data_IF_430872923340
#
_entry.id   IF_430872923340
#
_cell.length_a   1.000
_cell.length_b   1.000
_cell.length_c   1.000
_cell.angle_alpha   90.00
_cell.angle_beta   90.00
_cell.angle_gamma   90.00
#
_symmetry.space_group_name_H-M   'P 1'
#
loop_
_entity.id
_entity.type
_entity.pdbx_description
1 polymer ?
#
# COMPACT_ATOMS: atom_id res chain seq x y z
N UNK A 1 0.60 25.88 -6.98
CA UNK A 1 -0.09 24.70 -6.79
C UNK A 1 0.47 23.34 -6.76
N UNK A 2 -0.05 22.34 -5.87
CA UNK A 2 1.01 21.13 -5.64
C UNK A 2 0.40 19.90 -6.63
N UNK A 3 1.32 19.35 -6.88
CA UNK A 3 1.48 18.81 -8.26
C UNK A 3 1.45 17.26 -7.70
N UNK A 4 0.33 16.37 -7.65
CA UNK A 4 0.57 15.16 -7.28
C UNK A 4 -0.14 13.95 -7.78
N UNK A 5 0.70 12.80 -8.37
CA UNK A 5 0.70 12.14 -9.77
C UNK A 5 -0.23 10.89 -9.36
N UNK A 6 -0.84 10.76 -7.87
CA UNK A 6 -1.55 9.59 -7.86
C UNK A 6 -2.50 9.99 -6.32
N UNK A 7 -2.85 11.27 -6.13
CA UNK A 7 -3.75 11.84 -4.83
C UNK A 7 -5.38 10.89 -5.20
N UNK A 8 -5.63 10.31 -4.12
CA UNK A 8 -6.85 9.38 -4.46
C UNK A 8 -8.12 9.99 -3.49
N UNK A 9 -8.93 10.41 -3.30
CA UNK A 9 -10.40 10.91 -2.07
C UNK A 9 -10.02 9.39 -1.47
N UNK A 10 -10.16 10.15 -0.41
CA UNK A 10 -10.68 9.50 0.71
C UNK A 10 -11.72 8.12 0.43
N UNK A 11 -12.80 8.93 -0.17
CA UNK A 11 -14.33 8.17 -0.36
C UNK A 11 -14.30 7.56 -1.85
N UNK A 12 -12.94 7.70 -2.41
CA UNK A 12 -12.76 6.95 -3.50
C UNK A 12 -11.96 5.29 -3.41
N UNK A 13 -11.28 5.44 -2.18
CA UNK A 13 -10.16 4.47 -2.33
C UNK A 13 -11.04 3.07 -1.90
N UNK A 14 -10.12 2.41 -2.98
CA UNK A 14 -11.07 0.88 -2.34
C UNK A 14 -10.40 0.04 -1.57
N UNK A 15 -10.64 -0.09 -0.57
CA UNK A 15 -10.47 -0.87 0.54
C UNK A 15 -10.02 -2.25 0.51
N UNK A 16 -10.71 -2.88 -0.29
CA UNK A 16 -10.61 -4.30 -0.67
C UNK A 16 -8.91 -4.24 -1.52
N UNK A 17 -8.91 -3.77 -2.06
CA UNK A 17 -7.76 -3.61 -3.20
C UNK A 17 -6.31 -3.28 -2.61
N UNK A 18 -6.79 -2.24 -1.39
CA UNK A 18 -5.68 -1.91 -0.48
C UNK A 18 -5.46 -3.38 0.42
N UNK A 19 -6.51 -4.06 1.10
CA UNK A 19 -6.21 -5.34 1.71
C UNK A 19 -5.16 -6.06 0.67
N UNK A 20 -6.23 -6.49 -0.19
CA UNK A 20 -5.11 -7.33 -1.56
C UNK A 20 -3.31 -6.66 -1.25
N UNK A 21 -3.10 -5.35 -1.77
CA UNK A 21 -2.05 -4.79 -2.14
C UNK A 21 -1.15 -4.72 -0.62
N UNK A 22 -1.69 -4.79 0.66
CA UNK A 22 -0.63 -5.50 1.77
C UNK A 22 -0.49 -6.56 1.69
N UNK A 23 -1.78 -7.43 1.75
CA UNK A 23 -1.45 -9.47 1.74
C UNK A 23 -0.09 -9.53 1.21
N UNK A 24 -0.15 -9.19 -0.40
CA UNK A 24 1.07 -9.49 -1.16
C UNK A 24 2.71 -8.89 -0.91
N UNK A 25 2.58 -7.98 -0.30
CA UNK A 25 3.72 -6.91 0.39
C UNK A 25 4.40 -7.66 1.55
N UNK A 26 3.09 -8.36 2.55
CA UNK A 26 3.19 -9.12 3.61
C UNK A 26 4.17 -10.70 3.08
N UNK A 27 3.16 -10.85 1.97
CA UNK A 27 4.71 -12.13 1.43
C UNK A 27 5.27 -12.54 1.01
N UNK A 28 5.75 -11.54 0.26
CA UNK A 28 6.99 -10.60 -0.45
C UNK A 28 7.90 -10.74 0.88
N UNK A 29 7.68 -9.93 2.05
CA UNK A 29 8.76 -9.49 3.03
C UNK A 29 8.67 -11.12 3.67
N UNK A 30 7.73 -12.13 3.61
CA UNK A 30 7.98 -13.11 4.49
C UNK A 30 9.38 -14.10 3.24
N UNK A 31 9.40 -13.70 2.37
CA UNK A 31 9.65 -14.85 1.27
C UNK A 31 11.36 -14.67 1.23
N UNK A 32 12.43 -15.07 1.87
CA UNK A 32 13.57 -14.38 2.17
C UNK A 32 14.29 -15.03 0.86
N UNK A 33 13.56 -15.84 0.34
CA UNK A 33 14.45 -16.03 -1.08
C UNK A 33 14.99 -15.64 -2.26
N UNK A 34 14.15 -14.41 -2.43
CA UNK A 34 14.70 -13.75 -4.10
C UNK A 34 15.58 -12.48 -2.88
N UNK A 35 16.39 -11.82 -4.09
CA UNK A 35 17.19 -10.68 -4.35
C UNK A 35 16.02 -9.65 -4.31
N UNK A 36 14.82 -9.67 -3.66
CA UNK A 36 13.79 -8.61 -4.14
C UNK A 36 14.04 -7.44 -3.42
N UNK A 37 13.75 -6.70 -4.17
CA UNK A 37 13.35 -4.82 -3.15
C UNK A 37 13.08 -5.03 -2.11
N UNK A 38 13.24 -5.88 -0.97
CA UNK A 38 12.61 -5.26 0.63
C UNK A 38 12.27 -4.24 1.10
N UNK A 39 13.24 -3.31 0.72
CA UNK A 39 12.31 -1.80 0.58
C UNK A 39 11.32 -1.57 -0.34
N UNK A 40 11.54 -1.96 -1.67
CA UNK A 40 9.94 -2.13 -2.42
C UNK A 40 8.91 -2.37 -1.49
N UNK A 41 9.04 -3.42 -1.20
CA UNK A 41 7.99 -4.52 -0.77
C UNK A 41 7.38 -3.47 1.05
N UNK A 42 8.55 -2.97 1.72
CA UNK A 42 7.98 -2.09 2.95
C UNK A 42 7.53 -0.86 2.30
N UNK A 43 7.90 -0.06 1.20
CA UNK A 43 7.01 0.71 1.13
C UNK A 43 6.28 0.60 0.09
N UNK A 44 5.66 -0.08 -0.22
CA UNK A 44 4.27 -1.08 -1.25
C UNK A 44 3.14 -1.04 0.59
N UNK A 45 3.64 -1.89 1.14
CA UNK A 45 2.79 -2.36 2.94
C UNK A 45 2.65 -0.02 3.04
N UNK A 46 3.66 0.13 3.38
CA UNK A 46 3.16 1.56 4.06
C UNK A 46 2.29 2.08 3.57
N UNK A 47 2.15 2.02 2.04
CA UNK A 47 0.77 3.11 1.00
C UNK A 47 -0.16 2.22 1.22
N UNK A 48 -0.32 0.99 1.45
CA UNK A 48 -1.44 0.37 1.43
C UNK A 48 -2.10 0.37 2.41
N UNK A 49 -0.77 0.76 4.04
CA UNK A 49 -1.71 1.03 5.29
C UNK A 49 -2.16 2.13 5.47
N UNK A 50 -1.42 3.34 4.64
CA UNK A 50 -1.59 4.33 5.01
C UNK A 50 -2.98 4.56 4.03
N UNK A 51 -3.48 4.29 2.80
CA UNK A 51 -5.44 3.86 2.25
C UNK A 51 -6.09 3.43 2.89
N UNK A 52 -5.59 2.71 3.64
CA UNK A 52 -6.52 1.71 4.53
C UNK A 52 -6.90 2.72 5.83
N UNK A 53 -6.00 3.02 6.28
CA UNK A 53 -6.35 4.08 7.52
C UNK A 53 -6.82 5.62 7.00
N UNK A 54 -6.74 6.03 6.08
CA UNK A 54 -7.25 6.80 5.41
C UNK A 54 -9.00 6.89 5.07
N UNK A 55 -8.79 5.73 4.41
CA UNK A 55 -10.55 5.16 4.19
C UNK A 55 -10.95 5.00 5.58
N UNK A 56 -10.68 4.63 6.93
CA UNK A 56 -11.09 4.32 8.30
C UNK A 56 -11.17 5.94 8.58
N UNK A 57 -10.75 7.14 8.42
CA UNK A 57 -11.05 8.07 9.20
C UNK A 57 -12.20 9.00 8.49
N UNK A 58 -12.95 8.47 8.17
CA UNK A 58 -14.26 8.84 6.84
C UNK A 58 -15.32 9.02 8.21
#
# INVERSE_FOLDING_TARGET
SIIVQTAEAANEIDVERAKLAKSRAESHLENDDDNSDINRAKRALERANNRLRVAEFK
#
